data_IF_166035037991
#
_entry.id   IF_166035037991
#
_cell.length_a   1.000
_cell.length_b   1.000
_cell.length_c   1.000
_cell.angle_alpha   90.00
_cell.angle_beta   90.00
_cell.angle_gamma   90.00
#
_symmetry.space_group_name_H-M   'P 1'
#
loop_
_entity.id
_entity.type
_entity.pdbx_description
1 polymer ?
#
# COMPACT_ATOMS: atom_id res chain seq x y z
N UNK A 1 64.31 86.63 11.02
CA UNK A 1 63.79 85.66 9.81
C UNK A 1 63.06 84.40 10.38
N UNK A 2 61.63 84.42 10.09
CA UNK A 2 60.62 83.55 9.64
C UNK A 2 60.19 82.28 10.97
N UNK A 3 59.28 82.62 11.02
CA UNK A 3 57.91 81.82 12.28
C UNK A 3 57.65 80.19 11.37
N UNK A 4 56.88 79.70 13.18
CA UNK A 4 55.87 79.06 12.56
C UNK A 4 56.21 77.47 11.56
N UNK A 5 55.14 76.84 12.04
CA UNK A 5 54.50 76.30 13.01
C UNK A 5 54.32 74.66 13.08
N UNK A 6 54.19 74.24 14.06
CA UNK A 6 54.11 72.94 14.36
C UNK A 6 52.46 72.88 14.10
N UNK A 7 51.63 72.07 13.09
CA UNK A 7 49.79 72.09 13.13
C UNK A 7 50.24 70.32 13.71
N UNK A 8 49.80 70.11 14.98
CA UNK A 8 49.31 69.10 15.18
C UNK A 8 47.22 68.71 15.28
N UNK A 9 47.52 67.95 13.98
CA UNK A 9 45.98 67.23 13.85
C UNK A 9 45.72 66.50 14.82
N UNK A 10 45.01 67.01 15.50
CA UNK A 10 44.01 65.97 16.65
C UNK A 10 42.98 65.43 15.41
N UNK A 11 43.01 64.02 15.19
CA UNK A 11 41.54 63.23 14.67
C UNK A 11 41.10 63.02 15.91
N UNK A 12 39.55 63.74 16.42
CA UNK A 12 38.68 63.48 17.32
C UNK A 12 37.84 62.35 16.43
N UNK A 13 37.80 60.89 15.94
CA UNK A 13 37.35 60.12 15.56
C UNK A 13 35.96 59.96 16.83
N UNK A 14 34.68 60.26 16.46
CA UNK A 14 33.75 60.10 17.17
C UNK A 14 32.86 58.68 16.98
N UNK A 15 33.06 57.85 17.93
CA UNK A 15 31.91 56.69 17.31
C UNK A 15 30.77 56.96 17.64
N UNK A 16 30.10 56.94 16.08
CA UNK A 16 28.70 57.42 16.11
C UNK A 16 28.18 55.75 16.36
N UNK A 17 27.40 55.47 17.81
CA UNK A 17 26.67 54.36 18.45
C UNK A 17 25.90 54.63 17.54
N UNK A 18 25.16 54.44 16.09
CA UNK A 18 23.83 54.13 16.18
C UNK A 18 22.79 53.29 16.71
N UNK A 19 22.43 53.71 18.02
CA UNK A 19 21.72 52.68 18.70
C UNK A 19 20.19 52.91 17.69
N UNK A 20 20.28 52.01 16.88
CA UNK A 20 19.09 51.88 16.18
C UNK A 20 17.94 51.91 17.65
N UNK A 21 16.41 51.84 17.12
CA UNK A 21 15.30 51.46 18.55
C UNK A 21 15.65 49.70 18.12
N UNK A 22 15.81 49.24 19.45
CA UNK A 22 15.56 48.56 19.84
C UNK A 22 14.51 47.28 19.32
N UNK A 23 15.21 46.53 17.85
CA UNK A 23 14.48 45.76 17.32
C UNK A 23 13.18 44.74 18.54
N UNK A 24 11.80 45.15 19.08
CA UNK A 24 11.70 43.93 20.07
C UNK A 24 11.81 42.59 19.46
N UNK A 25 11.81 41.96 20.29
CA UNK A 25 12.01 40.52 20.44
C UNK A 25 11.05 40.26 19.73
N UNK A 26 11.15 39.59 18.84
CA UNK A 26 10.10 39.00 17.51
C UNK A 26 9.34 38.04 18.43
N UNK A 27 7.66 38.00 18.75
CA UNK A 27 7.17 37.00 19.68
C UNK A 27 7.84 36.05 19.26
N UNK A 28 8.26 34.90 20.29
CA UNK A 28 9.13 33.71 19.48
C UNK A 28 7.62 33.46 18.91
N UNK A 29 7.54 32.72 17.76
CA UNK A 29 6.44 32.36 16.74
C UNK A 29 5.75 31.48 17.37
N UNK A 30 4.46 32.00 17.05
CA UNK A 30 3.18 30.90 17.20
C UNK A 30 3.07 29.50 16.70
N UNK A 31 4.63 28.96 17.30
CA UNK A 31 4.44 27.38 17.31
C UNK A 31 2.99 27.17 17.64
N UNK A 32 2.01 26.37 16.97
CA UNK A 32 0.54 25.95 16.71
C UNK A 32 1.19 24.66 17.69
N UNK A 33 0.23 24.63 18.67
CA UNK A 33 -0.12 23.40 19.41
C UNK A 33 0.60 22.38 18.85
N UNK A 34 0.86 21.09 19.53
CA UNK A 34 1.20 20.08 18.78
C UNK A 34 0.13 19.07 18.80
N UNK A 35 -0.93 19.00 17.96
CA UNK A 35 -2.22 17.42 17.81
C UNK A 35 -1.01 16.35 17.83
N UNK A 36 -1.59 15.31 18.89
CA UNK A 36 -1.07 14.19 18.58
C UNK A 36 -1.60 13.47 17.45
N UNK A 37 -1.10 12.70 16.98
CA UNK A 37 -1.47 11.69 16.14
C UNK A 37 -2.44 10.74 16.18
N UNK A 38 -3.22 11.02 15.21
CA UNK A 38 -4.82 10.21 15.48
C UNK A 38 -4.74 8.90 14.63
N UNK A 39 -5.28 7.84 14.55
CA UNK A 39 -5.62 6.79 13.61
C UNK A 39 -7.26 7.22 12.88
N UNK A 40 -6.69 7.22 11.36
CA UNK A 40 -8.27 7.93 10.89
C UNK A 40 -9.07 7.01 11.01
N UNK A 41 -10.55 7.30 11.96
CA UNK A 41 -11.51 6.56 12.72
C UNK A 41 -12.17 5.32 10.98
N UNK A 42 -11.61 5.89 9.96
CA UNK A 42 -12.46 4.72 8.85
C UNK A 42 -10.78 4.34 8.18
N UNK A 43 -10.21 4.06 8.04
CA UNK A 43 -8.46 3.71 7.47
C UNK A 43 -8.50 2.12 7.61
N UNK A 44 -9.65 1.39 6.37
CA UNK A 44 -10.00 0.02 6.38
C UNK A 44 -8.99 -1.01 6.63
N UNK A 45 -8.01 -0.55 5.91
CA UNK A 45 -6.43 -1.27 5.27
C UNK A 45 -5.86 -1.93 7.09
N UNK A 46 -5.46 -2.90 6.96
CA UNK A 46 -4.18 -3.11 7.82
C UNK A 46 -3.82 -4.31 7.16
N UNK A 47 -1.86 -4.27 7.30
CA UNK A 47 -1.19 -5.83 6.52
C UNK A 47 -1.18 -6.55 7.20
N UNK A 48 -1.83 -7.04 6.00
CA UNK A 48 -2.06 -9.07 5.94
C UNK A 48 -0.84 -9.47 6.25
N UNK A 49 0.28 -8.91 5.52
CA UNK A 49 1.57 -10.18 6.01
C UNK A 49 2.12 -9.91 7.45
N UNK A 50 1.94 -9.40 8.01
CA UNK A 50 2.48 -8.96 9.89
C UNK A 50 2.05 -10.34 10.40
N UNK A 51 1.07 -11.38 10.08
CA UNK A 51 0.61 -12.33 10.62
C UNK A 51 0.72 -13.43 9.99
N UNK A 52 1.59 -14.73 10.47
CA UNK A 52 1.01 -15.79 9.61
C UNK A 52 -0.40 -16.57 9.55
N UNK A 53 -1.19 -15.88 10.83
CA UNK A 53 -2.55 -16.36 11.20
C UNK A 53 -3.39 -15.87 10.37
N UNK A 54 -3.06 -14.42 9.81
CA UNK A 54 -4.19 -13.30 8.55
C UNK A 54 -4.35 -14.41 7.41
N UNK A 55 -3.26 -14.56 6.90
CA UNK A 55 -3.18 -15.65 5.66
C UNK A 55 -2.89 -17.09 5.62
N UNK A 56 -2.88 -17.58 6.42
CA UNK A 56 -2.74 -18.86 7.02
C UNK A 56 -3.86 -20.23 6.75
N UNK A 57 -4.44 -19.12 5.89
CA UNK A 57 -6.45 -19.80 5.48
C UNK A 57 -5.55 -20.21 3.77
N UNK A 58 -5.07 -19.38 3.66
CA UNK A 58 -5.05 -19.27 1.91
C UNK A 58 -3.65 -19.08 1.52
N UNK A 59 -2.95 -19.77 0.17
CA UNK A 59 -1.81 -19.58 -0.44
C UNK A 59 -1.61 -18.23 -1.14
N UNK A 60 -0.43 -17.90 -1.61
CA UNK A 60 -0.74 -16.74 -2.68
C UNK A 60 -0.88 -17.63 -4.15
N UNK A 61 -1.88 -17.74 -4.32
CA UNK A 61 -1.51 -18.03 -6.27
C UNK A 61 -0.84 -17.85 -6.91
N UNK A 62 -0.52 -16.12 -6.39
CA UNK A 62 0.45 -15.63 -7.25
C UNK A 62 0.67 -14.08 -6.39
N UNK A 63 2.16 -13.73 -6.39
CA UNK A 63 2.63 -12.31 -5.85
C UNK A 63 3.62 -11.30 -6.37
N UNK A 64 3.20 -10.15 -6.63
CA UNK A 64 4.36 -9.25 -7.05
C UNK A 64 4.81 -8.32 -5.91
N UNK A 65 6.12 -7.77 -6.31
CA UNK A 65 6.67 -6.87 -5.37
C UNK A 65 7.86 -5.64 -5.78
N UNK A 66 7.27 -4.52 -6.00
CA UNK A 66 8.55 -3.64 -6.50
C UNK A 66 8.95 -2.41 -5.46
N UNK A 67 9.57 -2.05 -5.60
CA UNK A 67 10.21 -1.10 -5.19
C UNK A 67 10.28 0.17 -5.63
N UNK A 68 10.08 1.23 -5.01
CA UNK A 68 9.66 3.04 -5.75
C UNK A 68 10.80 4.18 -4.93
N UNK A 69 10.98 4.70 -5.40
CA UNK A 69 11.95 6.06 -5.22
C UNK A 69 10.97 7.06 -5.26
N UNK A 70 11.10 7.94 -3.95
CA UNK A 70 10.18 9.14 -3.69
C UNK A 70 10.82 9.90 -3.02
N UNK A 71 10.55 11.30 -3.13
CA UNK A 71 11.06 12.17 -2.10
C UNK A 71 9.63 12.96 -0.86
N UNK A 72 9.72 12.22 0.25
CA UNK A 72 9.02 12.91 1.42
C UNK A 72 9.13 14.11 1.76
N UNK A 73 8.21 15.29 2.27
CA UNK A 73 7.93 16.36 2.56
C UNK A 73 6.95 16.52 3.88
N UNK A 74 6.71 17.26 4.51
CA UNK A 74 5.64 17.70 5.43
C UNK A 74 4.94 18.69 5.07
N UNK A 75 3.62 19.10 5.45
CA UNK A 75 2.98 20.28 5.47
C UNK A 75 3.63 21.43 5.61
N UNK A 76 4.65 22.01 6.67
CA UNK A 76 5.24 22.74 6.81
C UNK A 76 6.40 23.24 5.98
N UNK A 77 7.03 22.12 4.90
CA UNK A 77 7.60 22.59 3.74
C UNK A 77 6.99 23.06 2.45
N UNK A 78 5.58 22.94 2.40
CA UNK A 78 5.25 24.09 1.35
C UNK A 78 5.20 25.24 1.64
N UNK A 79 6.07 26.06 2.30
CA UNK A 79 6.57 27.03 2.17
C UNK A 79 8.37 27.67 1.89
N UNK A 80 8.68 26.55 1.58
CA UNK A 80 10.22 26.19 1.95
C UNK A 80 10.62 26.23 0.23
N UNK A 81 11.53 26.56 -0.74
CA UNK A 81 11.87 26.42 -1.75
C UNK A 81 12.39 25.33 -1.95
N UNK A 82 12.59 24.33 -3.24
CA UNK A 82 13.33 23.28 -3.82
C UNK A 82 14.49 23.45 -3.66
N UNK A 83 15.41 22.58 -3.27
CA UNK A 83 14.56 21.21 -3.09
C UNK A 83 14.33 20.61 -2.24
N UNK A 84 14.33 21.65 -0.86
CA UNK A 84 14.16 20.87 0.63
C UNK A 84 12.56 20.90 1.29
N UNK A 85 12.02 21.92 -0.16
CA UNK A 85 10.72 21.90 -0.25
C UNK A 85 9.66 22.17 -0.92
N UNK A 86 8.60 22.63 -1.35
CA UNK A 86 7.10 22.47 -2.37
C UNK A 86 6.59 23.43 -2.63
N UNK A 87 7.43 24.76 -1.99
CA UNK A 87 6.44 26.29 -2.72
C UNK A 87 6.05 26.18 -3.95
N UNK A 88 6.77 25.79 -4.78
CA UNK A 88 6.38 26.01 -6.51
C UNK A 88 4.78 25.53 -6.84
N UNK A 89 5.01 24.26 -5.45
CA UNK A 89 3.47 23.35 -5.38
C UNK A 89 2.44 24.13 -4.95
N UNK A 90 2.89 24.99 -3.86
CA UNK A 90 2.02 24.95 -2.52
C UNK A 90 0.56 25.58 -2.93
N UNK A 91 0.42 26.15 -3.79
CA UNK A 91 -1.12 26.27 -4.17
C UNK A 91 -1.98 25.69 -4.72
N UNK A 92 -1.67 24.73 -5.55
CA UNK A 92 -2.27 23.70 -6.04
C UNK A 92 -2.18 22.62 -4.60
N UNK A 93 -1.41 22.18 -4.28
CA UNK A 93 -1.45 21.09 -3.24
C UNK A 93 -2.33 21.99 -1.38
N UNK A 94 -2.54 23.63 -1.28
CA UNK A 94 -3.25 23.68 -0.79
C UNK A 94 -5.03 23.22 -1.12
N UNK A 95 -5.15 23.94 -2.67
CA UNK A 95 -6.63 23.53 -3.02
C UNK A 95 -6.84 22.29 -2.96
N UNK A 96 -5.91 21.03 -3.07
CA UNK A 96 -6.13 19.42 -3.52
C UNK A 96 -6.52 19.07 -2.17
N UNK A 97 -5.80 19.69 -1.08
CA UNK A 97 -6.35 19.36 0.31
C UNK A 97 -7.38 19.99 1.09
N UNK A 98 -7.44 21.05 0.52
CA UNK A 98 -8.42 21.70 1.62
C UNK A 98 -9.57 21.37 1.70
N UNK A 99 -10.57 21.34 2.64
CA UNK A 99 -11.47 20.42 3.08
C UNK A 99 -12.08 19.04 2.46
N UNK A 100 -11.02 18.61 2.36
CA UNK A 100 -10.80 16.77 2.01
C UNK A 100 -10.29 16.31 3.28
N UNK A 101 -10.67 15.19 3.54
CA UNK A 101 -10.43 14.20 4.50
C UNK A 101 -8.91 13.54 4.02
N UNK A 102 -8.23 13.91 5.20
CA UNK A 102 -6.67 13.73 4.99
C UNK A 102 -6.21 12.17 4.97
N UNK A 103 -5.92 11.29 4.00
CA UNK A 103 -5.78 9.49 3.77
C UNK A 103 -4.30 9.26 4.66
N UNK A 104 -4.02 9.80 5.79
CA UNK A 104 -2.45 9.32 7.10
C UNK A 104 -1.71 8.96 6.03
N UNK A 105 -0.36 8.58 7.02
CA UNK A 105 0.66 7.87 6.42
C UNK A 105 0.60 6.54 6.01
N UNK A 106 1.43 6.11 5.89
CA UNK A 106 1.57 4.23 5.69
C UNK A 106 0.69 3.54 6.62
N UNK A 107 0.39 3.77 7.91
CA UNK A 107 -0.74 3.23 8.83
C UNK A 107 -1.75 3.73 8.88
N UNK A 108 -2.15 4.75 8.28
CA UNK A 108 -3.25 5.39 8.32
C UNK A 108 -3.38 6.78 9.66
N UNK A 109 -2.24 6.85 9.83
CA UNK A 109 -2.43 7.90 10.75
C UNK A 109 -2.37 9.09 10.38
N UNK A 110 -2.72 9.65 10.99
CA UNK A 110 -2.74 11.52 10.26
C UNK A 110 -2.16 12.44 11.92
N UNK A 111 -1.07 12.72 11.26
CA UNK A 111 -0.50 13.81 12.34
C UNK A 111 -0.74 14.86 12.78
N UNK A 112 -1.76 15.35 11.84
CA UNK A 112 -2.35 16.51 11.97
C UNK A 112 -1.58 17.89 11.55
N UNK A 113 -1.91 18.77 10.52
CA UNK A 113 -1.72 20.28 10.66
C UNK A 113 -0.40 20.00 9.97
N UNK A 114 0.83 20.68 10.27
CA UNK A 114 1.99 20.73 9.84
C UNK A 114 3.15 19.66 9.82
N UNK A 115 2.63 18.83 10.22
CA UNK A 115 3.01 17.53 10.35
C UNK A 115 2.72 16.34 9.76
N UNK A 116 2.09 16.50 8.71
CA UNK A 116 0.79 15.83 7.28
C UNK A 116 2.29 15.33 6.51
N UNK A 117 2.73 14.01 6.05
CA UNK A 117 3.52 13.89 5.12
C UNK A 117 2.86 13.72 3.91
N UNK A 118 3.94 14.12 2.91
CA UNK A 118 3.53 14.23 1.09
C UNK A 118 4.46 13.40 0.64
N UNK A 119 4.49 12.30 -0.32
CA UNK A 119 5.62 12.02 -1.26
C UNK A 119 5.04 12.69 -2.98
N UNK A 120 7.01 13.36 -2.97
CA UNK A 120 6.73 13.50 -4.06
C UNK A 120 7.30 12.89 -4.89
N UNK A 121 6.70 12.49 -6.41
CA UNK A 121 7.15 11.33 -7.50
C UNK A 121 7.91 12.35 -8.78
N UNK A 122 8.88 11.31 -9.38
CA UNK A 122 8.66 11.61 -10.82
C UNK A 122 7.22 11.25 -12.16
N UNK A 123 7.17 11.85 -12.42
CA UNK A 123 5.90 11.33 -13.09
C UNK A 123 5.53 10.24 -13.91
N UNK A 124 7.10 10.10 -14.62
CA UNK A 124 7.59 8.80 -15.39
C UNK A 124 7.88 7.66 -14.71
N UNK A 125 8.10 7.83 -13.52
CA UNK A 125 8.13 6.84 -12.50
C UNK A 125 7.08 6.02 -11.96
N UNK A 126 5.86 6.08 -11.83
CA UNK A 126 4.65 5.98 -12.07
C UNK A 126 4.48 5.01 -12.44
N UNK A 127 3.77 3.50 -12.24
CA UNK A 127 3.26 2.76 -13.30
C UNK A 127 1.89 3.27 -14.13
N UNK A 128 2.18 3.17 -15.31
CA UNK A 128 1.06 3.40 -16.60
C UNK A 128 -0.34 3.31 -15.91
N UNK A 129 -0.75 1.83 -15.43
CA UNK A 129 -1.91 1.20 -14.54
C UNK A 129 -2.08 2.26 -13.70
N UNK A 130 -1.32 2.60 -13.04
CA UNK A 130 -1.50 4.00 -11.75
C UNK A 130 -2.12 5.37 -12.35
N UNK A 131 -1.28 5.66 -13.32
CA UNK A 131 -1.51 6.98 -13.96
C UNK A 131 -2.91 7.18 -14.90
N UNK A 132 -3.05 6.03 -15.22
CA UNK A 132 -4.83 5.55 -16.10
C UNK A 132 -5.59 5.58 -15.13
N UNK A 133 -5.56 5.49 -13.41
CA UNK A 133 -6.48 5.21 -12.51
C UNK A 133 -6.31 6.81 -12.08
N UNK A 134 -5.15 7.42 -11.89
CA UNK A 134 -5.39 8.84 -10.80
C UNK A 134 -6.18 9.53 -12.42
N UNK A 135 -5.90 9.72 -13.66
CA UNK A 135 -6.47 9.86 -14.42
C UNK A 135 -8.08 10.18 -14.74
N UNK A 136 -8.70 8.61 -14.48
CA UNK A 136 -10.25 8.35 -14.45
C UNK A 136 -10.75 8.91 -13.00
N UNK A 137 -9.80 9.08 -11.94
CA UNK A 137 -10.03 9.01 -10.42
C UNK A 137 -10.77 10.73 -10.22
N UNK A 138 -9.45 11.68 -11.27
CA UNK A 138 -9.49 13.34 -11.33
C UNK A 138 -10.18 13.63 -12.20
N UNK A 139 -10.98 12.99 -13.13
CA UNK A 139 -11.53 13.24 -14.87
C UNK A 139 -13.01 13.37 -13.83
N UNK A 140 -13.57 12.49 -12.98
CA UNK A 140 -14.93 12.11 -12.53
C UNK A 140 -15.14 13.22 -12.17
N UNK A 141 -16.52 13.14 -12.26
CA UNK A 141 -17.43 14.60 -12.06
C UNK A 141 -17.12 14.61 -10.55
N UNK A 142 -16.56 15.90 -10.21
CA UNK A 142 -15.89 16.33 -8.36
C UNK A 142 -14.58 16.47 -8.12
N UNK A 143 -14.39 16.76 -7.15
CA UNK A 143 -13.01 16.97 -6.64
C UNK A 143 -11.88 16.03 -6.74
N UNK A 144 -12.43 14.84 -7.54
CA UNK A 144 -11.42 13.16 -7.41
C UNK A 144 -11.61 13.04 -6.24
N UNK A 145 -11.33 11.58 -6.54
CA UNK A 145 -11.20 10.50 -5.30
C UNK A 145 -9.73 10.40 -4.55
N UNK A 146 -8.95 10.40 -5.56
CA UNK A 146 -7.28 10.03 -5.61
C UNK A 146 -6.49 11.03 -4.21
N UNK A 147 -7.03 12.00 -4.51
CA UNK A 147 -5.83 12.83 -3.85
C UNK A 147 -4.19 12.64 -4.02
N UNK A 148 -3.92 12.88 -5.34
CA UNK A 148 -2.75 12.57 -6.22
C UNK A 148 -2.68 14.48 -7.09
N UNK A 149 -1.99 15.04 -6.89
CA UNK A 149 -1.66 15.92 -7.43
C UNK A 149 -0.69 15.85 -8.52
N UNK A 150 -0.95 15.26 -10.06
CA UNK A 150 -0.34 15.88 -10.99
C UNK A 150 -0.06 17.17 -11.68
N UNK A 151 1.63 17.61 -11.57
CA UNK A 151 1.65 19.02 -11.59
C UNK A 151 2.75 19.33 -12.67
N UNK A 152 3.00 20.27 -13.19
CA UNK A 152 3.81 20.99 -13.95
C UNK A 152 5.03 21.22 -13.44
N UNK A 153 6.13 20.89 -13.68
CA UNK A 153 7.68 21.08 -12.68
C UNK A 153 7.81 22.67 -13.11
N UNK A 154 8.12 23.49 -12.52
CA UNK A 154 8.55 24.72 -12.35
C UNK A 154 9.80 25.03 -13.27
N UNK A 155 9.51 25.29 -14.76
CA UNK A 155 10.37 25.94 -15.97
C UNK A 155 11.69 26.23 -15.02
N UNK A 156 12.85 25.32 -15.49
CA UNK A 156 13.74 25.85 -15.16
C UNK A 156 14.40 26.98 -15.95
N UNK A 157 15.05 28.36 -15.47
CA UNK A 157 14.91 29.40 -16.42
C UNK A 157 16.33 28.90 -17.44
N UNK A 158 16.33 28.73 -18.36
CA UNK A 158 16.95 28.23 -19.51
C UNK A 158 16.54 27.58 -20.80
N UNK A 159 15.28 28.08 -21.59
CA UNK A 159 15.62 27.97 -23.15
C UNK A 159 15.68 26.47 -23.91
N UNK A 160 15.46 25.10 -22.85
CA UNK A 160 15.14 24.01 -23.73
C UNK A 160 13.92 23.98 -24.04
N UNK A 161 13.76 23.82 -25.52
CA UNK A 161 12.52 23.56 -25.94
C UNK A 161 13.37 22.56 -27.01
N UNK A 162 13.37 21.35 -26.18
CA UNK A 162 13.61 19.95 -26.80
C UNK A 162 11.96 19.28 -26.47
N UNK A 163 11.73 18.32 -27.66
CA UNK A 163 10.27 18.05 -27.64
C UNK A 163 10.52 16.91 -26.51
N UNK A 164 10.81 17.01 -25.15
CA UNK A 164 10.36 15.87 -23.84
C UNK A 164 9.00 16.06 -23.78
N UNK A 165 8.89 14.29 -23.76
CA UNK A 165 7.64 13.76 -23.51
C UNK A 165 6.61 14.52 -22.73
N UNK A 166 6.22 14.67 -22.49
CA UNK A 166 5.27 15.86 -21.91
C UNK A 166 5.09 15.33 -20.07
N UNK A 167 4.87 13.77 -19.63
CA UNK A 167 5.38 13.61 -18.77
C UNK A 167 6.59 13.63 -17.88
N UNK A 168 7.54 13.69 -18.93
CA UNK A 168 9.41 14.08 -18.06
C UNK A 168 8.71 15.53 -17.13
N UNK A 169 8.21 16.32 -17.94
CA UNK A 169 8.08 17.68 -17.36
C UNK A 169 6.86 17.62 -15.91
N UNK A 170 6.51 16.61 -15.58
CA UNK A 170 5.64 16.86 -14.43
C UNK A 170 5.93 15.49 -13.27
N UNK A 171 5.60 15.76 -11.94
CA UNK A 171 5.79 14.87 -10.61
C UNK A 171 4.03 14.69 -10.63
N UNK A 172 4.15 13.35 -9.36
CA UNK A 172 2.92 13.18 -9.12
C UNK A 172 3.28 13.68 -7.42
N UNK A 173 2.49 13.89 -6.69
CA UNK A 173 2.59 14.28 -4.97
C UNK A 173 1.45 14.22 -4.55
N UNK A 174 1.06 13.61 -3.33
CA UNK A 174 0.47 12.30 -3.13
C UNK A 174 0.61 12.45 -1.24
N UNK A 175 -0.44 12.05 -0.60
CA UNK A 175 -0.35 11.22 0.66
C UNK A 175 0.00 10.02 0.71
N UNK A 176 0.98 9.78 1.57
CA UNK A 176 1.31 7.56 1.62
C UNK A 176 0.54 7.04 1.70
N UNK A 177 -0.66 7.28 2.96
CA UNK A 177 -2.24 6.52 2.57
C UNK A 177 -2.86 6.30 1.64
N UNK A 178 -2.89 7.42 0.65
CA UNK A 178 -3.54 7.69 -0.62
C UNK A 178 -3.30 6.36 -1.68
N UNK A 179 -2.12 5.57 -1.47
CA UNK A 179 -2.15 4.81 -2.27
C UNK A 179 -2.77 3.50 -2.04
N UNK A 180 -3.30 3.15 -0.38
CA UNK A 180 -3.98 1.90 -0.48
C UNK A 180 -5.21 2.09 -1.41
N UNK A 181 -5.89 2.89 -1.99
CA UNK A 181 -6.85 2.92 -2.94
C UNK A 181 -6.54 2.17 -4.27
N UNK A 182 -5.08 2.02 -4.61
CA UNK A 182 -5.02 1.33 -5.66
C UNK A 182 -3.49 0.41 -5.98
N UNK A 183 -3.47 0.08 -4.55
CA UNK A 183 -1.67 -0.54 -4.46
C UNK A 183 -1.59 -1.98 -5.11
N UNK A 184 -2.32 -2.98 -5.89
CA UNK A 184 -2.32 -3.55 -6.56
C UNK A 184 -1.52 -3.34 -7.86
N UNK A 185 -2.12 -2.12 -8.50
CA UNK A 185 -1.69 -1.38 -9.36
C UNK A 185 0.08 -0.88 -9.89
N UNK A 186 0.11 -0.99 -8.32
CA UNK A 186 1.52 -0.32 -8.50
C UNK A 186 2.64 -1.39 -8.91
N UNK A 187 2.20 -2.97 -8.68
CA UNK A 187 2.93 -3.74 -8.71
C UNK A 187 2.57 -4.69 -10.33
N UNK A 188 1.02 -4.45 -10.53
CA UNK A 188 0.65 -5.33 -11.54
C UNK A 188 1.43 -5.07 -13.15
N UNK A 189 2.27 -4.00 -13.18
CA UNK A 189 3.06 -4.33 -14.88
C UNK A 189 3.79 -5.14 -14.65
N UNK A 190 4.26 -6.01 -15.78
CA UNK A 190 5.12 -7.24 -16.03
C UNK A 190 4.99 -8.28 -14.98
N UNK A 191 3.96 -8.58 -14.01
CA UNK A 191 3.60 -9.50 -13.51
C UNK A 191 3.15 -11.30 -14.03
N UNK A 192 3.34 -12.00 -13.02
CA UNK A 192 2.49 -13.26 -13.86
C UNK A 192 1.12 -12.64 -13.31
N UNK A 193 0.50 -11.61 -12.65
CA UNK A 193 -0.79 -12.23 -12.55
C UNK A 193 -1.15 -10.19 -12.67
N UNK A 194 -0.84 -9.73 -14.04
CA UNK A 194 -1.09 -8.40 -14.10
C UNK A 194 -2.84 -8.35 -14.52
N UNK A 195 -3.62 -9.37 -14.86
CA UNK A 195 -4.84 -9.10 -15.05
C UNK A 195 -5.76 -8.70 -13.79
N UNK A 196 -5.37 -10.10 -12.62
CA UNK A 196 -5.71 -9.98 -11.49
C UNK A 196 -5.60 -8.63 -10.54
N UNK A 197 -4.20 -8.69 -10.92
CA UNK A 197 -3.86 -7.24 -9.46
C UNK A 197 -4.25 -5.77 -10.72
N UNK A 198 -4.39 -6.19 -11.84
CA UNK A 198 -5.14 -4.66 -12.56
C UNK A 198 -7.01 -4.36 -11.83
N UNK A 199 -7.56 -5.40 -11.80
CA UNK A 199 -8.70 -5.40 -11.31
C UNK A 199 -9.20 -4.85 -10.04
N UNK A 200 -8.97 -4.16 -9.54
CA UNK A 200 -9.41 -3.34 -8.41
C UNK A 200 -10.68 -3.69 -7.57
N UNK A 201 -11.94 -4.90 -8.66
CA UNK A 201 -12.98 -5.05 -7.88
C UNK A 201 -12.82 -5.98 -6.73
N UNK A 202 -11.69 -6.87 -6.89
CA UNK A 202 -10.89 -8.17 -6.21
C UNK A 202 -10.80 -7.83 -5.33
N UNK A 203 -9.68 -5.98 -5.25
CA UNK A 203 -8.89 -5.99 -3.73
C UNK A 203 -9.42 -5.47 -2.81
N UNK A 204 -9.08 -5.97 -1.78
CA UNK A 204 -9.71 -5.97 -0.68
C UNK A 204 -8.64 -5.49 1.02
N UNK A 205 -9.16 -5.32 1.63
CA UNK A 205 -8.66 -5.12 2.65
C UNK A 205 -9.07 -6.35 4.37
N UNK A 206 -9.47 -7.19 3.86
CA UNK A 206 -10.33 -8.43 4.32
C UNK A 206 -9.52 -9.91 3.95
N UNK A 207 -8.62 -10.52 3.80
CA UNK A 207 -8.20 -11.65 3.41
C UNK A 207 -9.52 -12.72 3.00
N UNK A 208 -10.03 -13.19 1.66
CA UNK A 208 -10.86 -14.23 1.54
C UNK A 208 -10.08 -15.30 0.05
N UNK A 209 -10.66 -15.97 0.37
CA UNK A 209 -10.31 -16.81 -1.42
C UNK A 209 -10.65 -16.00 -2.19
N UNK A 210 -10.04 -15.87 -3.63
CA UNK A 210 -10.08 -15.10 -4.43
C UNK A 210 -9.66 -13.41 -4.17
N UNK A 211 -9.58 -13.42 -3.45
CA UNK A 211 -9.30 -11.39 -2.91
C UNK A 211 -8.13 -11.35 -3.59
N UNK A 212 -7.76 -10.06 -4.03
CA UNK A 212 -6.42 -9.20 -3.93
C UNK A 212 -6.42 -8.90 -2.51
N UNK A 213 -5.22 -8.77 -1.98
CA UNK A 213 -4.15 -8.08 -1.09
C UNK A 213 -2.84 -7.89 -1.13
N UNK A 214 -2.95 -6.51 -0.41
CA UNK A 214 -1.63 -5.87 -1.03
C UNK A 214 -1.17 -4.57 0.32
N UNK A 215 -0.37 -4.42 0.36
CA UNK A 215 0.72 -3.39 1.47
C UNK A 215 1.66 -3.02 0.95
N UNK A 216 2.16 -1.97 1.57
CA UNK A 216 3.65 -1.44 1.74
C UNK A 216 4.41 -2.13 2.81
N UNK A 217 5.00 -2.65 2.24
CA UNK A 217 5.76 -3.69 3.12
C UNK A 217 6.99 -3.03 3.94
N UNK A 218 7.84 -2.30 3.10
CA UNK A 218 9.12 -1.74 3.82
C UNK A 218 9.15 -0.18 3.32
N UNK A 219 9.36 0.93 4.31
CA UNK A 219 9.56 2.43 3.80
C UNK A 219 11.00 3.30 4.57
N UNK A 220 11.60 3.78 4.23
CA UNK A 220 13.05 4.57 4.41
C UNK A 220 12.52 6.04 5.06
N UNK A 221 12.57 6.12 6.10
CA UNK A 221 12.00 7.62 6.19
C UNK A 221 13.60 8.65 6.41
N UNK A 222 12.90 9.80 5.69
CA UNK A 222 14.05 10.44 5.35
C UNK A 222 14.66 11.53 6.21
N UNK A 223 16.34 11.20 5.85
CA UNK A 223 17.18 12.10 6.74
C UNK A 223 16.78 13.80 6.71
N UNK A 224 15.70 14.28 7.08
CA UNK A 224 15.53 15.53 7.10
C UNK A 224 16.68 16.66 8.11
N UNK A 225 17.14 16.26 8.69
CA UNK A 225 18.60 16.78 9.69
C UNK A 225 19.96 16.93 8.93
N UNK A 226 19.74 16.14 7.99
CA UNK A 226 20.96 16.03 6.39
C UNK A 226 20.43 17.00 5.65
N UNK A 227 18.68 17.68 5.67
CA UNK A 227 18.60 18.22 3.96
C UNK A 227 17.77 17.03 3.09
N UNK A 228 18.15 15.66 3.23
CA UNK A 228 18.00 14.49 2.57
C UNK A 228 16.10 14.26 2.86
N UNK A 229 15.58 14.52 1.05
CA UNK A 229 14.28 13.94 1.35
C UNK A 229 13.75 12.95 0.78
N UNK A 230 15.09 12.03 0.07
CA UNK A 230 14.81 10.78 -0.02
C UNK A 230 14.32 9.49 0.51
N UNK A 231 13.28 8.90 0.17
CA UNK A 231 12.96 7.22 0.49
C UNK A 231 12.94 6.73 -0.60
N UNK A 232 12.75 5.18 -0.03
CA UNK A 232 12.25 4.60 -0.90
C UNK A 232 11.57 3.38 -0.09
N UNK A 233 9.85 3.02 -0.91
CA UNK A 233 9.18 2.19 -0.76
C UNK A 233 8.42 1.09 -0.88
N UNK A 234 8.26 -0.20 -0.54
CA UNK A 234 8.44 -1.46 -1.55
C UNK A 234 6.90 -1.89 -1.34
N UNK A 235 5.97 -2.18 -2.14
CA UNK A 235 4.67 -2.24 -2.48
C UNK A 235 4.99 -3.98 -2.40
N UNK A 236 4.15 -4.36 -2.13
CA UNK A 236 4.17 -5.89 -2.25
C UNK A 236 2.32 -6.18 -2.21
N UNK A 237 1.49 -7.35 -3.78
CA UNK A 237 0.26 -7.86 -3.66
C UNK A 237 0.11 -9.36 -3.70
N UNK A 238 -0.72 -9.75 -3.48
CA UNK A 238 -1.03 -11.08 -3.96
C UNK A 238 -2.48 -11.35 -3.48
N UNK A 239 -2.83 -12.37 -4.91
CA UNK A 239 -3.78 -12.86 -5.15
C UNK A 239 -4.01 -14.40 -4.12
N UNK A 240 -5.37 -14.31 -3.25
CA UNK A 240 -5.21 -15.30 -2.51
C UNK A 240 -6.24 -16.62 -2.96
N UNK A 241 -5.45 -17.73 -3.07
CA UNK A 241 -6.35 -18.90 -3.31
C UNK A 241 -6.48 -19.67 -2.48
N UNK A 242 -7.11 -21.26 -1.80
CA UNK A 242 -7.35 -21.59 -1.63
C UNK A 242 -6.23 -22.91 -1.10
N UNK A 243 -5.79 -22.79 0.32
CA UNK A 243 -4.67 -23.37 1.12
C UNK A 243 -4.69 -24.77 0.35
N UNK A 244 -3.14 -25.60 -0.47
CA UNK A 244 -3.23 -26.62 -0.62
C UNK A 244 -3.06 -27.23 0.65
N UNK A 245 -4.22 -28.37 -0.12
CA UNK A 245 -4.00 -29.63 1.27
C UNK A 245 -2.59 -30.01 1.16
N UNK A 246 -2.30 -30.07 2.18
CA UNK A 246 -0.91 -30.98 2.62
C UNK A 246 -1.10 -32.28 2.21
N UNK A 247 -0.95 -33.07 0.84
CA UNK A 247 -1.26 -34.32 0.45
C UNK A 247 -0.03 -34.94 2.34
N UNK A 248 -0.52 -35.50 3.53
CA UNK A 248 -0.46 -36.33 3.99
C UNK A 248 -0.02 -37.56 3.25
N UNK A 249 1.24 -38.14 2.70
CA UNK A 249 1.82 -39.66 2.66
C UNK A 249 1.71 -40.27 4.17
N UNK A 250 0.18 -40.73 4.44
CA UNK A 250 -0.60 -41.64 5.43
C UNK A 250 -0.94 -42.97 4.33
N UNK A 251 -0.20 -43.00 3.50
CA UNK A 251 -0.13 -44.54 3.05
C UNK A 251 1.51 -45.05 3.37
N UNK A 252 0.90 -45.66 4.98
CA UNK A 252 1.90 -46.33 5.32
C UNK A 252 1.49 -46.39 7.33
N UNK A 253 0.61 -46.87 7.29
CA UNK A 253 0.08 -48.19 8.88
C UNK A 253 -1.18 -48.31 8.97
N UNK A 254 -1.75 -49.04 7.78
CA UNK A 254 -2.68 -50.15 8.54
C UNK A 254 -2.50 -51.71 7.52
N UNK A 255 -1.71 -52.04 7.56
CA UNK A 255 -1.01 -53.14 7.13
C UNK A 255 -0.17 -54.23 8.08
N UNK A 256 -0.41 -54.12 9.20
CA UNK A 256 0.16 -55.15 10.20
C UNK A 256 -0.24 -55.46 11.65
N UNK A 257 -1.86 -56.60 11.02
CA UNK A 257 -2.54 -56.96 12.16
C UNK A 257 -3.65 -57.77 11.64
N UNK A 258 -3.40 -58.88 10.62
CA UNK A 258 -4.16 -59.89 10.24
C UNK A 258 -3.67 -60.99 9.30
N UNK A 259 -2.12 -61.53 9.31
CA UNK A 259 -1.93 -63.32 8.99
C UNK A 259 -1.37 -63.70 9.68
N UNK A 260 -2.50 -64.63 10.45
CA UNK A 260 -1.92 -65.81 10.72
C UNK A 260 -3.51 -66.42 11.09
N UNK A 261 -4.01 -67.58 10.59
CA UNK A 261 -4.80 -68.03 9.75
C UNK A 261 -5.73 -67.91 9.14
N UNK A 262 -5.20 -67.76 7.61
CA UNK A 262 -5.87 -68.26 7.01
C UNK A 262 -5.14 -69.00 5.63
N UNK A 263 -4.42 -70.15 6.19
CA UNK A 263 -3.97 -71.45 5.18
C UNK A 263 -4.19 -72.71 6.09
N UNK A 264 -5.51 -73.33 6.04
CA UNK A 264 -5.91 -74.37 6.38
C UNK A 264 -7.75 -75.10 6.37
N UNK A 265 -8.06 -74.75 5.69
CA UNK A 265 -9.57 -75.37 4.78
C UNK A 265 -9.93 -75.38 3.47
N UNK A 266 -8.98 -75.42 2.43
CA UNK A 266 -9.26 -75.98 0.88
C UNK A 266 -8.66 -77.46 1.00
N UNK A 267 -9.53 -78.07 1.69
CA UNK A 267 -9.79 -79.95 1.39
C UNK A 267 -10.41 -80.32 2.36
N UNK A 268 -12.22 -80.21 2.17
CA UNK A 268 -12.99 -81.45 2.49
C UNK A 268 -14.29 -80.75 1.91
N UNK A 269 -14.42 -80.73 0.73
CA UNK A 269 -15.47 -80.56 -0.10
C UNK A 269 -16.05 -81.28 -1.40
N UNK A 270 -15.73 -82.98 -1.01
CA UNK A 270 -16.05 -84.08 -1.84
C UNK A 270 -16.51 -84.73 -0.72
N UNK A 271 -17.79 -86.06 -1.17
CA UNK A 271 -18.24 -86.83 -0.60
C UNK A 271 -19.60 -86.33 0.91
N UNK A 272 -20.62 -86.44 0.67
CA UNK A 272 -21.58 -87.28 0.27
C UNK A 272 -23.09 -86.44 0.27
N UNK A 273 -23.53 -87.11 -0.84
CA UNK A 273 -24.62 -86.93 -1.28
C UNK A 273 -25.46 -88.15 -0.17
N UNK A 274 -26.80 -87.66 0.62
CA UNK A 274 -27.77 -88.36 0.89
C UNK A 274 -28.68 -87.92 1.59
N UNK A 275 -29.65 -87.93 1.16
CA UNK A 275 -31.06 -87.80 1.62
C UNK A 275 -32.01 -86.85 2.46
N UNK A 276 -32.60 -85.94 2.19
CA UNK A 276 -34.26 -86.21 2.32
C UNK A 276 -35.15 -84.82 2.31
N UNK A 277 -36.56 -84.92 1.43
CA UNK A 277 -37.17 -84.61 1.07
C UNK A 277 -38.70 -84.95 1.38
N UNK A 278 -39.48 -84.11 1.66
CA UNK A 278 -40.15 -82.75 1.52
C UNK A 278 -40.91 -82.13 2.56
N UNK A 279 -41.42 -81.22 2.62
CA UNK A 279 -42.65 -80.68 2.44
C UNK A 279 -43.51 -79.15 2.11
N UNK A 280 -44.42 -79.48 1.53
CA UNK A 280 -44.90 -78.17 0.54
C UNK A 280 -45.66 -77.31 1.44
N UNK A 281 -45.98 -75.92 0.93
CA UNK A 281 -47.29 -75.62 0.33
C UNK A 281 -47.20 -74.14 0.44
N UNK A 282 -47.05 -73.45 -1.01
CA UNK A 282 -48.72 -72.62 -1.36
C UNK A 282 -48.95 -71.25 -0.43
N UNK A 283 -49.13 -70.07 -1.14
CA UNK A 283 -49.95 -69.66 -2.28
C UNK A 283 -49.63 -68.29 -2.83
N UNK A 284 -49.38 -67.95 -4.18
CA UNK A 284 -49.87 -66.41 -4.78
C UNK A 284 -49.49 -65.23 -3.89
N UNK A 285 -49.69 -64.40 -5.41
CA UNK A 285 -49.45 -62.60 -4.77
C UNK A 285 -50.98 -62.00 -5.18
N UNK A 286 -50.94 -60.75 -4.36
CA UNK A 286 -51.72 -59.88 -4.68
C UNK A 286 -50.86 -58.53 -4.95
N UNK A 287 -51.42 -57.94 -6.23
CA UNK A 287 -51.30 -56.82 -6.67
C UNK A 287 -51.96 -55.35 -6.14
N UNK A 288 -51.58 -54.09 -6.04
CA UNK A 288 -52.64 -53.26 -6.51
C UNK A 288 -52.31 -52.05 -6.32
N UNK A 289 -51.67 -50.87 -6.95
CA UNK A 289 -51.35 -49.41 -6.97
C UNK A 289 -52.77 -48.74 -6.41
N UNK A 290 -52.35 -47.95 -5.76
CA UNK A 290 -53.21 -46.33 -5.30
C UNK A 290 -52.17 -45.64 -4.77
N UNK A 291 -51.47 -44.33 -5.99
CA UNK A 291 -51.99 -42.93 -6.72
C UNK A 291 -52.02 -41.64 -5.54
N UNK A 292 -51.76 -40.68 -5.92
CA UNK A 292 -52.09 -39.43 -6.05
C UNK A 292 -51.35 -38.99 -4.44
N UNK A 293 -50.70 -37.92 -5.01
CA UNK A 293 -50.32 -36.38 -4.62
C UNK A 293 -50.68 -35.63 -2.94
N UNK A 294 -49.94 -35.32 -2.72
CA UNK A 294 -49.77 -33.73 -1.98
C UNK A 294 -48.34 -33.33 -1.75
#
# INVERSE_FOLDING_TARGET
MVSSSLLSLAFIISPVFAVGPAVPPQPEDRIPPKVDPTRLENFPWTNPFSSASKLGQFDATCDSTRTFSAAEFQLHDLRQPEPTGLKPYSEALKGLFYGRGYPGGWEGMDNHGYERNMLKMEYDEVPAKVKDWIQEQESAKGPGQGLYAVLDKPLSRADDKDDEDESGQKVVIFAPGAIYENLPLWVAENSNCEESLSDLSTYTATPSEGAVVGWTTEHIAPSRTQGRRDIKFTVKAQVLGPKAKEETDDESTETAKSTDESQRSNQAAEKVQESQVPRQEANEPVKDNVKDEL
#
